data_IF_593254193639
#
_entry.id   IF_593254193639
#
_cell.length_a   1.000
_cell.length_b   1.000
_cell.length_c   1.000
_cell.angle_alpha   90.00
_cell.angle_beta   90.00
_cell.angle_gamma   90.00
#
_symmetry.space_group_name_H-M   'P 1'
#
loop_
_entity.id
_entity.type
_entity.pdbx_description
1 polymer ?
#
# COMPACT_ATOMS: atom_id res chain seq x y z
N UNK A 1 -2.70 -8.74 4.63
CA UNK A 1 -2.78 -7.88 3.90
C UNK A 1 -2.36 -8.64 2.42
N UNK A 2 -3.30 -8.06 1.77
CA UNK A 2 -3.51 -9.02 0.21
C UNK A 2 -2.39 -8.25 -0.71
N UNK A 3 -1.40 -8.44 -0.98
CA UNK A 3 -0.29 -7.95 -1.93
C UNK A 3 -0.77 -8.35 -3.04
N UNK A 4 -1.05 -7.52 -4.13
CA UNK A 4 -1.28 -7.29 -5.80
C UNK A 4 -0.29 -7.55 -6.67
N UNK A 5 1.06 -8.45 -6.21
CA UNK A 5 1.97 -9.26 -7.07
C UNK A 5 2.55 -10.27 -6.38
N UNK A 6 3.30 -10.93 -7.04
CA UNK A 6 3.78 -12.40 -6.85
C UNK A 6 4.94 -12.39 -6.59
N UNK A 7 5.22 -12.61 -4.83
CA UNK A 7 6.94 -12.34 -4.63
C UNK A 7 7.67 -13.28 -4.99
N UNK A 8 7.90 -14.40 -5.91
CA UNK A 8 8.57 -14.77 -6.61
C UNK A 8 9.48 -14.04 -7.80
N UNK A 9 9.09 -12.89 -8.28
CA UNK A 9 9.42 -12.40 -9.52
C UNK A 9 9.87 -10.79 -9.72
N UNK A 10 10.55 -10.38 -8.15
CA UNK A 10 10.51 -9.36 -7.36
C UNK A 10 11.64 -8.58 -8.50
N UNK A 11 12.67 -9.01 -9.00
CA UNK A 11 13.66 -8.25 -9.75
C UNK A 11 12.77 -7.29 -11.49
N UNK A 12 11.13 -8.02 -11.23
CA UNK A 12 10.80 -6.95 -13.04
C UNK A 12 10.09 -6.21 -12.66
N UNK A 13 10.03 -5.95 -11.11
CA UNK A 13 8.78 -4.96 -10.42
C UNK A 13 9.78 -3.85 -9.98
N UNK A 14 8.91 -2.56 -10.25
CA UNK A 14 9.33 -1.24 -10.05
C UNK A 14 9.28 -1.28 -8.68
N UNK A 15 9.78 -0.43 -7.81
CA UNK A 15 9.52 -0.20 -6.38
C UNK A 15 7.92 0.09 -6.12
N UNK A 16 6.73 0.03 -6.55
CA UNK A 16 5.33 0.20 -6.26
C UNK A 16 4.98 -0.79 -5.75
N UNK A 17 4.54 -1.12 -4.57
CA UNK A 17 3.45 -1.89 -4.28
C UNK A 17 1.73 -1.11 -3.70
N UNK A 18 0.86 -2.50 -4.21
CA UNK A 18 -0.26 -2.18 -4.03
C UNK A 18 -0.60 -2.93 -2.98
N UNK A 19 -1.59 -2.83 -2.26
CA UNK A 19 -1.78 -3.46 -1.18
C UNK A 19 -3.43 -3.18 -0.57
N UNK A 20 -3.76 -4.18 0.30
CA UNK A 20 -5.28 -3.89 1.10
C UNK A 20 -5.21 -4.53 2.73
N UNK A 21 -5.87 -3.87 3.80
CA UNK A 21 -5.83 -4.00 4.86
C UNK A 21 -7.19 -4.65 5.13
N UNK A 22 -7.11 -6.25 5.45
CA UNK A 22 -8.59 -7.02 5.53
C UNK A 22 -9.74 -6.03 6.27
N UNK A 23 -11.02 -5.73 5.95
CA UNK A 23 -11.81 -5.67 6.68
C UNK A 23 -11.73 -3.80 7.22
N UNK A 24 -10.98 -2.92 5.79
CA UNK A 24 -10.23 -1.93 6.16
C UNK A 24 -10.99 -1.08 4.66
N UNK A 25 -11.26 0.11 4.93
CA UNK A 25 -11.07 1.11 3.62
C UNK A 25 -9.87 1.62 3.40
N UNK A 26 -9.01 1.36 1.84
CA UNK A 26 -8.13 2.52 2.01
C UNK A 26 -8.26 3.69 1.75
N UNK A 27 -8.78 4.13 2.29
CA UNK A 27 -8.79 5.82 2.57
C UNK A 27 -8.75 5.27 4.35
N UNK A 28 -9.23 4.86 5.01
CA UNK A 28 -9.11 5.12 6.67
C UNK A 28 -7.45 5.01 6.46
N UNK A 29 -6.59 3.67 5.93
CA UNK A 29 -5.57 3.38 5.84
C UNK A 29 -4.30 4.43 5.69
N UNK A 30 -4.80 5.14 4.60
CA UNK A 30 -4.26 6.17 3.87
C UNK A 30 -4.49 7.35 5.12
N UNK A 31 -5.16 7.64 5.43
CA UNK A 31 -5.53 8.67 6.69
C UNK A 31 -4.62 8.70 7.71
N UNK A 32 -4.49 7.22 8.43
CA UNK A 32 -3.77 6.87 9.25
C UNK A 32 -2.47 7.03 8.61
N UNK A 33 -2.03 6.47 7.99
CA UNK A 33 -0.52 6.70 7.54
C UNK A 33 0.31 8.44 7.57
N UNK A 34 -0.64 9.16 6.91
CA UNK A 34 -0.67 10.50 6.96
C UNK A 34 -0.55 11.20 7.85
N UNK A 35 -1.09 10.50 9.13
CA UNK A 35 -0.91 10.95 10.42
C UNK A 35 0.72 10.99 11.03
N UNK A 36 1.14 9.78 10.48
CA UNK A 36 2.47 9.46 10.78
C UNK A 36 3.82 10.82 9.83
N UNK A 37 3.25 11.21 8.86
CA UNK A 37 3.68 11.90 7.75
C UNK A 37 4.44 11.12 6.55
N UNK A 38 3.45 10.06 6.51
CA UNK A 38 3.76 9.22 5.80
C UNK A 38 2.68 9.35 4.15
N UNK A 39 3.85 9.97 2.92
CA UNK A 39 2.49 9.95 2.21
C UNK A 39 2.22 8.64 1.26
N UNK A 40 0.86 7.99 1.08
CA UNK A 40 0.58 7.28 0.56
C UNK A 40 -0.96 7.47 -0.32
N UNK A 41 -1.29 7.00 -1.74
CA UNK A 41 -2.39 6.95 -2.60
C UNK A 41 -3.49 6.25 -2.11
N UNK A 42 -4.44 6.39 -2.14
CA UNK A 42 -5.75 5.53 -2.00
C UNK A 42 -6.54 5.61 -3.41
N UNK A 43 -6.89 4.87 -3.52
CA UNK A 43 -8.19 4.96 -4.22
C UNK A 43 -8.30 4.15 -5.81
N UNK A 44 -8.65 4.17 -6.89
CA UNK A 44 -8.19 3.08 -8.09
C UNK A 44 -7.34 3.23 -8.99
N UNK A 45 -6.24 4.43 -9.02
CA UNK A 45 -5.14 4.36 -9.53
C UNK A 45 -4.89 4.86 -10.95
N UNK A 46 -6.22 5.18 -11.12
CA UNK A 46 -6.83 5.41 -12.73
C UNK A 46 -6.94 3.72 -13.39
N UNK A 47 -6.77 3.03 -12.62
CA UNK A 47 -6.87 1.33 -13.02
C UNK A 47 -7.94 0.63 -12.46
N UNK A 48 -9.20 1.27 -12.94
CA UNK A 48 -10.65 0.90 -12.68
C UNK A 48 -10.89 -0.63 -13.40
N UNK A 49 -10.70 -0.82 -14.71
CA UNK A 49 -11.06 -2.08 -15.28
C UNK A 49 -10.08 -3.09 -14.55
N UNK A 50 -8.62 -2.69 -14.22
CA UNK A 50 -7.84 -3.99 -13.59
C UNK A 50 -8.13 -4.36 -12.38
N UNK A 51 -8.85 -3.41 -11.65
CA UNK A 51 -9.52 -3.52 -10.05
C UNK A 51 -11.33 -4.22 -10.27
N UNK A 52 -11.87 -4.10 -11.44
CA UNK A 52 -13.00 -4.59 -11.39
C UNK A 52 -12.12 -6.45 -11.66
N UNK A 53 -11.48 -6.59 -12.76
CA UNK A 53 -10.49 -7.90 -13.05
C UNK A 53 -10.33 -8.77 -11.80
N UNK A 54 -9.33 -7.80 -10.73
CA UNK A 54 -9.28 -8.26 -9.20
C UNK A 54 -10.13 -8.41 -8.89
N UNK A 55 -11.60 -7.78 -8.74
CA UNK A 55 -12.60 -7.99 -7.66
C UNK A 55 -12.65 -7.06 -6.32
N UNK A 56 -11.68 -6.43 -6.92
CA UNK A 56 -11.16 -5.14 -5.60
C UNK A 56 -11.90 -3.81 -5.96
N UNK A 57 -12.38 -3.14 -5.18
CA UNK A 57 -12.90 -1.67 -5.33
C UNK A 57 -11.73 -0.83 -5.00
N UNK A 58 -11.08 -1.14 -4.19
CA UNK A 58 -9.96 0.53 -3.96
C UNK A 58 -8.87 -0.33 -3.64
N UNK A 59 -7.35 0.16 -3.53
CA UNK A 59 -6.43 0.13 -2.56
C UNK A 59 -5.72 1.39 -2.22
N UNK A 60 -4.60 0.66 -1.90
CA UNK A 60 -4.17 1.27 -0.99
C UNK A 60 -2.54 1.59 -1.89
N UNK A 61 -0.96 2.38 -1.91
CA UNK A 61 -0.19 2.32 -3.06
C UNK A 61 0.77 3.52 -2.23
N UNK A 62 1.67 2.61 -1.97
CA UNK A 62 2.95 2.94 -1.75
C UNK A 62 3.91 2.84 -2.67
N UNK A 63 5.03 3.64 -3.41
CA UNK A 63 5.35 4.30 -4.79
C UNK A 63 6.51 4.78 -3.96
N UNK A 64 8.01 3.86 -4.08
CA UNK A 64 9.02 4.49 -4.28
C UNK A 64 9.62 4.76 -5.01
N UNK A 65 11.01 5.63 -4.99
CA UNK A 65 11.59 6.28 -6.33
C UNK A 65 12.80 6.31 -5.83
N UNK A 66 13.51 6.47 -6.47
CA UNK A 66 15.73 6.98 -6.57
C UNK A 66 16.54 7.26 -5.04
N UNK A 67 15.42 8.22 -4.62
CA UNK A 67 15.60 9.22 -3.73
C UNK A 67 14.82 8.76 -1.90
N UNK A 68 14.39 7.30 -2.12
CA UNK A 68 13.79 7.02 -0.74
C UNK A 68 14.99 6.25 -0.28
N UNK A 69 15.34 6.04 1.24
CA UNK A 69 15.97 5.64 1.97
C UNK A 69 15.43 4.14 2.48
N UNK A 70 16.41 3.12 2.64
CA UNK A 70 15.94 2.20 3.67
C UNK A 70 15.69 2.64 5.36
N UNK A 71 15.83 3.63 5.39
CA UNK A 71 15.36 4.19 6.97
C UNK A 71 13.58 4.62 6.73
N UNK A 72 13.54 5.05 5.91
CA UNK A 72 11.97 5.11 5.19
C UNK A 72 11.05 4.35 5.25
N UNK A 73 11.68 2.87 4.96
CA UNK A 73 11.32 2.05 4.57
C UNK A 73 11.07 1.05 5.74
N UNK A 74 11.96 1.21 6.49
CA UNK A 74 12.08 0.50 7.66
C UNK A 74 10.98 1.42 8.77
N UNK A 75 10.78 2.85 8.55
CA UNK A 75 9.18 3.33 9.59
C UNK A 75 8.23 3.15 8.59
N UNK A 76 8.05 3.33 7.97
CA UNK A 76 7.08 2.64 6.68
C UNK A 76 6.84 1.25 7.52
N UNK A 77 7.45 0.15 7.37
CA UNK A 77 6.79 -0.86 8.34
C UNK A 77 6.64 -1.18 9.29
N UNK A 78 7.17 -0.10 10.65
CA UNK A 78 6.95 0.11 12.11
C UNK A 78 5.44 -0.08 11.58
N UNK A 79 5.26 1.70 11.15
CA UNK A 79 3.79 2.10 11.37
C UNK A 79 2.56 1.18 10.66
N UNK A 80 2.99 0.41 9.47
CA UNK A 80 2.16 -0.56 8.80
C UNK A 80 1.70 -1.49 9.52
N UNK A 81 2.64 -1.71 10.17
CA UNK A 81 2.26 -3.20 11.72
C UNK A 81 1.22 -2.78 12.41
N UNK A 82 1.41 -1.45 12.55
CA UNK A 82 0.40 -0.71 13.87
C UNK A 82 -0.87 -0.40 13.28
N UNK A 83 -0.82 -0.26 12.27
CA UNK A 83 -2.27 0.03 11.20
C UNK A 83 -2.94 -1.40 11.46
N UNK A 84 -2.10 -2.09 11.26
CA UNK A 84 -3.01 -3.68 10.49
C UNK A 84 -3.22 -4.05 12.38
N UNK A 85 -2.80 -4.09 13.32
CA UNK A 85 -2.98 -4.34 14.88
C UNK A 85 -4.24 -2.89 15.08
N UNK A 86 -4.49 -2.10 14.67
CA UNK A 86 -5.71 -1.12 14.62
C UNK A 86 -7.06 -1.94 14.00
N UNK A 87 -6.89 -2.46 13.06
CA UNK A 87 -7.75 -2.35 12.20
C UNK A 87 -7.97 -3.79 12.18
N UNK A 88 -7.23 -5.06 12.43
CA UNK A 88 -7.69 -6.37 12.85
C UNK A 88 -8.51 -6.91 13.80
#
# INVERSE_FOLDING_TARGET
IKLCVDPQEISEYLGIISFNIKGTHPHDVSDFLNSYGIAVRSGHHCAQPLMARLKIENSVRVSFYIYNTEDEVNFFLDIIQKAVKLFS
#
